data_IF_101753273481
#
_entry.id   IF_101753273481
#
_cell.length_a   1.000
_cell.length_b   1.000
_cell.length_c   1.000
_cell.angle_alpha   90.00
_cell.angle_beta   90.00
_cell.angle_gamma   90.00
#
_symmetry.space_group_name_H-M   'P 1'
#
loop_
_entity.id
_entity.type
_entity.pdbx_description
1 polymer ?
#
# COMPACT_ATOMS: atom_id res chain seq x y z
N UNK A 1 -9.23 1.63 -3.83
CA UNK A 1 -8.45 0.25 -3.13
C UNK A 1 -8.75 0.80 -1.41
N UNK A 2 -9.23 0.20 -0.80
CA UNK A 2 -9.33 0.26 0.25
C UNK A 2 -8.55 -0.61 1.01
N UNK A 3 -7.07 -0.12 1.29
CA UNK A 3 -6.23 -0.55 2.48
C UNK A 3 -6.48 -1.35 3.61
N UNK A 4 -7.18 -0.79 4.39
CA UNK A 4 -8.22 -1.28 5.41
C UNK A 4 -8.95 -2.68 5.60
N UNK A 5 -9.62 -3.09 3.77
CA UNK A 5 -9.86 -4.04 3.85
C UNK A 5 -9.03 -5.28 2.90
N UNK A 6 -8.67 -6.19 4.02
CA UNK A 6 -7.39 -7.11 3.88
C UNK A 6 -8.31 -7.88 2.46
N UNK A 7 -9.71 -8.11 2.25
CA UNK A 7 -9.59 -9.12 0.88
C UNK A 7 -9.49 -8.08 -0.18
N UNK A 8 -9.72 -6.78 0.07
CA UNK A 8 -9.08 -6.15 -1.08
C UNK A 8 -7.22 -5.89 -1.52
N UNK A 9 -7.04 -6.29 -0.35
CA UNK A 9 -5.29 -6.05 -0.39
C UNK A 9 -5.12 -7.79 -0.75
N UNK A 10 -5.47 -8.88 -0.05
CA UNK A 10 -5.34 -10.22 -0.99
C UNK A 10 -5.79 -10.17 -2.39
N UNK A 11 -6.83 -9.56 -2.64
CA UNK A 11 -7.10 -9.84 -4.35
C UNK A 11 -5.85 -9.29 -4.96
N UNK A 12 -5.63 -7.61 -4.98
CA UNK A 12 -4.75 -7.28 -5.59
C UNK A 12 -3.15 -8.00 -5.84
N UNK A 13 -3.11 -8.50 -4.77
CA UNK A 13 -1.63 -9.64 -4.44
C UNK A 13 -2.03 -10.89 -5.57
N UNK A 14 -3.12 -11.43 -5.43
CA UNK A 14 -3.76 -12.17 -6.38
C UNK A 14 -3.51 -11.76 -7.76
N UNK A 15 -4.18 -10.77 -8.12
CA UNK A 15 -3.66 -10.16 -9.27
C UNK A 15 -2.19 -9.68 -9.72
N UNK A 16 -1.51 -9.57 -8.72
CA UNK A 16 -0.10 -9.17 -8.85
C UNK A 16 0.55 -10.85 -9.45
N UNK A 17 0.55 -11.70 -8.62
CA UNK A 17 0.47 -13.43 -9.41
C UNK A 17 -0.19 -13.34 -10.34
N UNK A 18 -1.27 -13.59 -10.94
CA UNK A 18 -1.27 -13.64 -11.99
C UNK A 18 -0.90 -13.18 -12.66
N UNK A 19 -0.45 -11.92 -12.87
CA UNK A 19 -0.25 -11.20 -14.21
C UNK A 19 1.94 -11.48 -14.05
N UNK A 20 2.19 -12.35 -14.92
CA UNK A 20 3.58 -12.79 -14.84
C UNK A 20 4.20 -11.62 -15.62
N UNK A 21 3.46 -10.77 -16.77
CA UNK A 21 4.24 -9.55 -17.61
C UNK A 21 3.61 -8.88 -17.22
N UNK A 22 3.02 -7.96 -16.09
CA UNK A 22 2.58 -7.15 -15.40
C UNK A 22 4.14 -6.29 -15.33
N UNK A 23 4.42 -5.21 -16.48
CA UNK A 23 5.42 -3.80 -16.50
C UNK A 23 5.39 -3.03 -15.31
N UNK A 24 3.83 -2.60 -15.20
CA UNK A 24 3.71 -1.15 -15.03
C UNK A 24 2.20 -1.45 -14.02
N UNK A 25 2.36 -0.67 -12.92
CA UNK A 25 1.16 -1.47 -11.75
C UNK A 25 0.91 -0.09 -11.10
N UNK A 26 -0.43 0.60 -11.28
CA UNK A 26 -0.99 2.19 -10.61
C UNK A 26 -1.91 1.60 -9.62
N UNK A 27 -1.84 2.04 -8.21
CA UNK A 27 -2.06 1.82 -7.10
C UNK A 27 -2.88 3.19 -6.76
N UNK A 28 -4.10 3.05 -6.36
CA UNK A 28 -4.62 4.40 -6.21
C UNK A 28 -5.87 4.11 -4.43
N UNK A 29 -5.34 4.87 -3.49
CA UNK A 29 -6.35 4.16 -1.92
C UNK A 29 -7.82 4.93 -3.26
N UNK A 30 -8.51 4.33 -2.29
CA UNK A 30 -10.03 4.91 -1.90
C UNK A 30 -10.38 5.65 -0.73
N UNK A 31 -10.41 6.99 -0.40
CA UNK A 31 -10.50 7.40 0.76
C UNK A 31 -11.57 5.98 1.58
N UNK A 32 -11.34 6.00 3.44
CA UNK A 32 -12.12 5.50 4.01
C UNK A 32 -13.06 6.38 4.29
N UNK A 33 -14.83 6.04 3.87
CA UNK A 33 -15.61 6.38 4.40
C UNK A 33 -16.28 6.44 5.71
N UNK A 34 -15.77 7.35 6.48
CA UNK A 34 -15.87 8.33 8.24
C UNK A 34 -16.68 8.84 8.13
N UNK A 35 -17.50 9.05 8.83
CA UNK A 35 -18.35 10.19 8.71
C UNK A 35 -17.25 11.31 9.92
N UNK A 36 -17.71 12.61 10.20
CA UNK A 36 -17.04 13.11 10.60
C UNK A 36 -16.80 13.57 12.19
N UNK A 37 -17.28 12.54 12.73
CA UNK A 37 -17.22 11.58 14.23
C UNK A 37 -16.78 10.55 14.72
N UNK A 38 -15.85 10.00 13.40
CA UNK A 38 -14.85 8.64 14.12
C UNK A 38 -14.21 9.07 13.24
N UNK A 39 -12.77 9.29 13.93
CA UNK A 39 -10.90 8.78 13.92
C UNK A 39 -10.64 7.52 13.37
N UNK A 40 -10.31 7.57 11.55
CA UNK A 40 -10.12 6.58 10.88
C UNK A 40 -9.56 4.98 11.66
N UNK A 41 -9.86 3.97 12.31
CA UNK A 41 -9.49 3.04 13.00
C UNK A 41 -8.67 2.16 11.61
N UNK A 42 -8.21 2.58 10.76
CA UNK A 42 -7.76 1.72 9.39
C UNK A 42 -5.98 1.48 9.98
N UNK A 43 -5.66 2.01 10.97
CA UNK A 43 -4.60 1.47 11.54
C UNK A 43 -4.44 1.27 13.53
N UNK A 44 -5.72 0.96 13.39
CA UNK A 44 -5.73 0.78 14.79
C UNK A 44 -5.00 -1.28 15.50
N UNK A 45 -4.27 -0.90 15.77
CA UNK A 45 -2.98 -1.90 16.22
C UNK A 45 -3.55 -3.60 16.66
N UNK A 46 -5.10 -3.57 16.96
CA UNK A 46 -5.88 -4.87 16.85
C UNK A 46 -5.90 -5.30 15.43
N UNK A 47 -6.11 -4.99 14.37
CA UNK A 47 -6.39 -4.85 13.14
C UNK A 47 -5.08 -5.53 12.44
N UNK A 48 -3.91 -4.69 13.00
CA UNK A 48 -2.49 -4.40 12.57
C UNK A 48 -1.88 -5.81 12.37
N UNK A 49 -2.35 -6.62 13.22
CA UNK A 49 -1.60 -8.42 13.04
C UNK A 49 -1.68 -8.86 12.01
N UNK A 50 -2.66 -9.34 11.19
CA UNK A 50 -3.37 -10.00 10.35
C UNK A 50 -2.70 -9.35 8.80
N UNK A 51 -1.83 -8.70 8.81
CA UNK A 51 -1.77 -7.81 7.62
C UNK A 51 -0.20 -8.39 7.40
N UNK A 52 0.06 -9.43 7.78
CA UNK A 52 1.57 -10.19 7.21
C UNK A 52 1.09 -10.91 5.93
N UNK A 53 1.68 -10.20 4.96
CA UNK A 53 1.77 -10.96 3.66
C UNK A 53 2.61 -11.62 3.81
N UNK A 54 2.50 -13.03 3.63
CA UNK A 54 3.34 -14.31 3.18
C UNK A 54 4.22 -14.01 2.14
N UNK A 55 5.61 -13.87 2.51
CA UNK A 55 6.45 -14.46 1.25
C UNK A 55 6.57 -15.93 0.99
N UNK A 56 5.65 -16.18 0.14
CA UNK A 56 5.89 -17.69 -0.27
C UNK A 56 7.43 -17.63 -1.32
N UNK A 57 8.07 -18.47 -0.80
CA UNK A 57 9.43 -18.10 -1.84
C UNK A 57 9.83 -18.36 -3.15
N UNK A 58 8.71 -18.31 -3.56
CA UNK A 58 8.21 -18.48 -5.15
C UNK A 58 8.09 -16.90 -5.79
N UNK A 59 7.43 -16.37 -4.56
CA UNK A 59 6.93 -15.17 -5.79
C UNK A 59 7.26 -13.76 -6.58
N UNK A 60 8.58 -14.20 -7.35
CA UNK A 60 9.35 -13.22 -8.28
C UNK A 60 8.45 -12.50 -9.28
N UNK A 61 7.86 -11.02 -9.02
CA UNK A 61 7.45 -10.07 -10.28
C UNK A 61 8.53 -10.02 -11.15
N UNK A 62 8.86 -10.26 -11.87
CA UNK A 62 9.72 -10.61 -12.62
C UNK A 62 9.95 -9.29 -13.69
N UNK A 63 9.11 -8.99 -14.60
CA UNK A 63 8.82 -7.69 -15.17
C UNK A 63 8.32 -6.47 -15.16
N UNK A 64 7.73 -6.57 -13.47
CA UNK A 64 7.59 -5.27 -12.97
C UNK A 64 9.09 -4.04 -12.72
N UNK A 65 8.39 -3.46 -13.47
CA UNK A 65 9.47 -1.63 -14.05
C UNK A 65 9.14 -0.61 -12.98
N UNK A 66 7.67 -0.26 -13.07
CA UNK A 66 6.66 0.92 -12.66
C UNK A 66 6.23 0.61 -11.53
N UNK A 67 6.04 1.13 -10.71
CA UNK A 67 5.29 0.87 -9.86
C UNK A 67 4.43 2.76 -9.03
N UNK A 68 3.25 2.92 -9.24
CA UNK A 68 2.79 4.12 -8.74
C UNK A 68 1.70 4.54 -7.78
N UNK A 69 1.87 4.37 -6.77
CA UNK A 69 0.62 4.66 -5.16
C UNK A 69 0.04 6.08 -5.18
N UNK A 70 -1.23 6.69 -5.73
CA UNK A 70 -1.86 7.95 -5.58
C UNK A 70 -2.72 7.62 -4.02
N UNK A 71 -2.85 9.04 -3.92
CA UNK A 71 -3.47 9.23 -2.21
C UNK A 71 -2.96 8.02 -1.59
N UNK A 72 -1.36 7.67 -1.06
CA UNK A 72 -0.79 7.51 -0.42
C UNK A 72 -0.98 7.91 1.21
N UNK A 73 -1.76 7.14 1.85
CA UNK A 73 -1.85 7.90 3.40
C UNK A 73 -1.09 7.50 4.56
N UNK A 74 -0.53 6.14 3.89
CA UNK A 74 0.93 5.61 4.98
C UNK A 74 0.69 4.69 5.76
N UNK A 75 -1.09 3.97 5.81
CA UNK A 75 -1.39 2.55 6.51
C UNK A 75 -0.39 1.83 6.75
N UNK A 76 -0.65 0.77 7.34
CA UNK A 76 0.83 -0.23 7.79
C UNK A 76 0.80 -1.42 6.30
N UNK A 77 -0.62 -1.24 5.59
CA UNK A 77 -0.95 -2.43 4.61
C UNK A 77 -0.49 -1.77 3.59
N UNK A 78 -0.57 -0.63 3.25
CA UNK A 78 0.27 0.56 2.11
C UNK A 78 1.86 0.11 2.06
N UNK A 79 1.92 -0.02 3.35
CA UNK A 79 3.78 0.03 3.56
C UNK A 79 4.46 -1.48 3.27
N UNK A 80 3.41 -2.50 3.88
CA UNK A 80 3.97 -3.40 3.52
C UNK A 80 3.90 -4.13 2.36
N UNK A 81 2.60 -3.56 1.77
CA UNK A 81 2.65 -4.32 -0.13
C UNK A 81 4.06 -3.38 -0.42
N UNK A 82 4.51 -2.41 -0.51
CA UNK A 82 5.45 -0.96 -1.33
C UNK A 82 7.04 -2.45 -0.62
N UNK A 83 6.92 -2.48 0.80
CA UNK A 83 8.24 -3.45 0.58
C UNK A 83 8.16 -4.83 0.00
N UNK A 84 6.86 -5.56 0.09
CA UNK A 84 6.49 -6.95 -0.92
C UNK A 84 6.93 -6.74 -2.39
N UNK A 85 6.54 -5.15 -2.81
CA UNK A 85 6.75 -5.62 -3.93
C UNK A 85 8.27 -4.93 -4.31
N UNK A 86 9.10 -4.51 -3.37
CA UNK A 86 10.28 -3.84 -3.61
C UNK A 86 11.35 -5.23 -3.57
N UNK A 87 10.94 -5.95 -2.67
CA UNK A 87 11.43 -7.57 -2.28
C UNK A 87 11.42 -8.33 -3.11
N UNK A 88 10.43 -8.37 -4.18
CA UNK A 88 9.63 -9.33 -5.05
C UNK A 88 9.96 -8.97 -6.50
N UNK A 89 10.38 -7.52 -6.68
CA UNK A 89 10.02 -7.05 -8.02
C UNK A 89 11.80 -6.73 -8.74
N UNK A 90 12.74 -8.20 -9.05
CA UNK A 90 14.01 -7.41 -9.30
C UNK A 90 14.29 -6.48 -10.51
N UNK A 91 13.45 -6.42 -11.15
CA UNK A 91 13.21 -5.16 -12.42
C UNK A 91 12.90 -3.54 -12.30
N UNK A 92 12.22 -3.74 -10.81
CA UNK A 92 11.93 -2.47 -10.57
C UNK A 92 13.00 -1.15 -10.92
N UNK A 93 12.51 -0.36 -12.01
CA UNK A 93 13.35 0.98 -11.86
C UNK A 93 13.07 2.04 -10.95
N UNK A 94 11.47 1.96 -11.28
CA UNK A 94 11.06 3.22 -10.11
C UNK A 94 9.58 3.55 -9.32
N UNK A 95 9.46 3.40 -8.19
CA UNK A 95 8.33 3.15 -7.28
C UNK A 95 8.25 4.64 -6.89
N UNK A 96 7.17 5.44 -7.63
CA UNK A 96 6.50 6.86 -6.85
C UNK A 96 5.44 6.47 -6.32
N UNK A 97 5.51 7.32 -4.90
CA UNK A 97 4.15 7.61 -3.79
C UNK A 97 3.58 9.09 -3.82
N UNK A 98 2.41 9.06 -4.48
CA UNK A 98 1.77 10.56 -4.21
C UNK A 98 0.81 10.59 -2.82
N UNK A 99 1.00 11.26 -1.76
CA UNK A 99 0.42 11.45 -0.61
C UNK A 99 -0.94 11.95 -0.85
N UNK A 100 -2.18 11.70 -0.24
CA UNK A 100 -2.78 12.14 0.14
C UNK A 100 -3.14 13.55 0.71
N UNK A 101 -3.71 14.48 -0.29
CA UNK A 101 -3.96 15.95 0.27
C UNK A 101 -4.55 16.00 1.88
N UNK A 102 -5.22 14.65 2.33
CA UNK A 102 -5.54 14.71 3.87
C UNK A 102 -4.48 13.90 4.82
N UNK A 103 -3.05 13.77 4.52
CA UNK A 103 -2.41 13.45 5.42
C UNK A 103 -1.75 14.85 6.16
N UNK A 104 -2.05 14.61 7.63
CA UNK A 104 -1.80 15.63 8.58
C UNK A 104 -0.69 16.27 7.91
N UNK A 105 -0.21 17.85 7.56
CA UNK A 105 1.31 17.71 7.76
C UNK A 105 1.99 17.29 9.89
N UNK A 106 3.04 16.85 9.28
CA UNK A 106 4.06 16.81 10.97
C UNK A 106 4.26 18.03 11.44
N UNK A 107 3.21 18.74 12.34
CA UNK A 107 3.37 19.97 12.43
C UNK A 107 4.87 20.30 13.62
N UNK A 108 5.76 20.30 12.57
CA UNK A 108 6.70 21.33 13.26
C UNK A 108 6.78 22.51 13.93
N UNK A 109 5.93 22.71 14.54
CA UNK A 109 5.68 23.66 15.65
C UNK A 109 6.69 23.20 16.78
N UNK A 110 8.29 23.23 16.72
CA UNK A 110 8.74 23.16 18.03
C UNK A 110 9.53 24.55 17.77
N UNK A 111 8.42 25.37 17.92
CA UNK A 111 9.18 27.08 18.24
C UNK A 111 9.01 26.65 19.96
N UNK A 112 10.23 26.50 20.45
CA UNK A 112 10.83 27.63 21.70
C UNK A 112 12.41 26.98 21.79
#
# INVERSE_FOLDING_TARGET
MNFADLSEVYCLLCLIRSAPYLCKLHISHEKCYHTEDFECMCDDEEYVNNYWIQDSDDCTINLLETVAFSNFIGLRAEMELAKFLLGHSPLLKTMSMHRSTDMKEDVDNAIF
#
